data_IF_246157755312
#
_entry.id   IF_246157755312
#
_cell.length_a   1.000
_cell.length_b   1.000
_cell.length_c   1.000
_cell.angle_alpha   90.00
_cell.angle_beta   90.00
_cell.angle_gamma   90.00
#
_symmetry.space_group_name_H-M   'P 1'
#
loop_
_entity.id
_entity.type
_entity.pdbx_description
1 polymer ?
#
# COMPACT_ATOMS: atom_id res chain seq x y z
N UNK A 1 16.36 -4.14 3.01
CA UNK A 1 14.64 -3.70 3.09
C UNK A 1 14.62 -2.58 3.50
N UNK A 2 13.99 -1.45 3.37
CA UNK A 2 13.44 0.17 4.04
C UNK A 2 12.41 -0.13 4.32
N UNK A 3 11.82 0.30 5.67
CA UNK A 3 10.65 0.87 5.98
C UNK A 3 10.50 2.20 6.69
N UNK A 4 10.28 2.84 5.84
CA UNK A 4 9.56 4.50 6.14
C UNK A 4 8.64 5.21 5.39
N UNK A 5 7.85 5.92 5.48
CA UNK A 5 6.85 6.63 4.81
C UNK A 5 7.56 7.84 4.81
N UNK A 6 7.65 8.05 3.40
CA UNK A 6 8.56 9.43 3.00
C UNK A 6 7.73 9.87 2.08
N UNK A 7 6.34 10.67 1.96
CA UNK A 7 5.62 12.00 0.87
C UNK A 7 6.75 12.27 0.40
N UNK A 8 6.21 12.35 -0.95
CA UNK A 8 7.01 13.53 -2.12
C UNK A 8 6.62 15.01 -1.27
N UNK A 9 8.21 15.69 -1.91
CA UNK A 9 8.33 16.73 -1.12
C UNK A 9 6.98 18.16 -2.16
N UNK A 10 6.43 18.84 -1.55
CA UNK A 10 5.73 19.66 -1.91
C UNK A 10 5.71 21.29 -1.61
N UNK A 11 5.39 22.54 -2.04
CA UNK A 11 5.24 23.80 -1.87
C UNK A 11 5.27 23.85 -0.29
N UNK A 12 4.48 23.17 0.38
CA UNK A 12 3.95 23.01 1.51
C UNK A 12 4.88 23.02 2.52
N UNK A 13 6.31 21.60 2.38
CA UNK A 13 7.35 21.33 3.19
C UNK A 13 8.60 22.18 3.06
N UNK A 14 8.62 22.79 1.54
CA UNK A 14 10.00 24.12 1.61
C UNK A 14 9.14 25.02 2.16
N UNK A 15 8.06 25.90 2.20
CA UNK A 15 7.62 27.13 3.13
C UNK A 15 7.70 26.56 4.21
N UNK A 16 7.29 25.44 5.05
CA UNK A 16 7.26 25.53 6.47
C UNK A 16 9.08 24.82 6.75
N UNK A 17 9.98 25.00 6.11
CA UNK A 17 11.24 24.63 6.87
C UNK A 17 12.29 25.98 6.75
N UNK A 18 11.23 26.88 5.60
CA UNK A 18 11.75 28.56 5.37
C UNK A 18 11.35 29.19 6.49
N UNK A 19 9.95 28.78 7.11
CA UNK A 19 9.41 29.73 8.10
C UNK A 19 9.44 29.32 9.56
N UNK A 20 9.75 28.06 9.49
CA UNK A 20 10.27 27.46 11.11
C UNK A 20 11.64 27.42 11.56
N UNK A 21 12.62 27.24 10.68
CA UNK A 21 13.87 27.10 10.52
C UNK A 21 14.90 27.73 10.27
N UNK A 22 14.48 28.79 8.98
CA UNK A 22 15.25 29.77 8.39
C UNK A 22 16.11 29.25 7.67
N UNK A 23 16.16 27.81 6.84
CA UNK A 23 16.57 27.17 5.89
C UNK A 23 15.68 27.23 4.52
N UNK A 24 16.45 27.63 3.22
CA UNK A 24 16.48 27.87 2.31
C UNK A 24 16.56 25.82 1.38
N UNK A 25 15.87 25.31 1.29
CA UNK A 25 15.97 23.63 1.00
C UNK A 25 14.50 23.42 0.03
N UNK A 26 15.48 22.97 -1.71
CA UNK A 26 14.37 22.94 -2.90
C UNK A 26 13.69 21.46 -2.51
N UNK A 27 14.35 20.74 -1.62
CA UNK A 27 13.83 19.16 -2.04
C UNK A 27 13.56 18.78 -0.22
N UNK A 28 13.19 19.72 0.38
CA UNK A 28 12.96 18.79 2.34
C UNK A 28 12.23 17.85 1.77
N UNK A 29 12.98 16.76 2.68
CA UNK A 29 12.08 15.11 2.64
C UNK A 29 11.77 15.33 4.45
N UNK A 30 9.92 15.42 4.38
CA UNK A 30 9.29 15.09 5.46
C UNK A 30 8.89 13.83 5.49
N UNK A 31 8.98 13.04 7.13
CA UNK A 31 9.25 11.42 7.04
C UNK A 31 8.82 11.37 8.53
N UNK A 32 7.97 10.25 8.57
CA UNK A 32 7.56 9.64 9.84
C UNK A 32 8.89 9.31 10.76
N UNK A 33 8.79 9.27 12.33
CA UNK A 33 10.00 9.28 12.95
C UNK A 33 10.64 7.76 13.17
N UNK A 34 9.77 6.50 12.56
CA UNK A 34 9.73 5.12 12.77
C UNK A 34 10.76 5.06 11.50
N UNK A 35 11.41 4.58 11.69
CA UNK A 35 12.60 3.85 11.09
C UNK A 35 12.78 2.15 10.88
N UNK A 36 13.09 1.67 10.00
CA UNK A 36 13.73 0.38 10.23
C UNK A 36 14.54 -0.03 9.02
N UNK A 37 15.52 -0.50 8.82
CA UNK A 37 16.71 -0.68 7.50
C UNK A 37 17.24 -2.45 8.07
N UNK A 38 16.77 -3.41 7.28
CA UNK A 38 17.59 -4.44 7.57
C UNK A 38 18.28 -4.85 5.98
N UNK A 39 19.29 -5.61 6.02
CA UNK A 39 20.38 -5.65 5.94
C UNK A 39 21.22 -7.10 5.58
N UNK A 40 20.75 -8.11 4.83
CA UNK A 40 21.54 -9.17 4.47
C UNK A 40 23.01 -9.21 4.95
N UNK A 41 23.62 -9.96 5.76
CA UNK A 41 24.94 -10.30 6.37
C UNK A 41 25.64 -11.13 5.04
N UNK A 42 25.63 -10.17 4.17
CA UNK A 42 26.68 -11.16 2.92
C UNK A 42 26.83 -10.18 2.21
N UNK A 43 28.36 -9.79 2.78
CA UNK A 43 29.29 -8.45 2.14
C UNK A 43 30.67 -9.44 1.39
N UNK A 44 31.10 -9.01 0.28
CA UNK A 44 32.04 -9.55 -0.51
C UNK A 44 33.32 -9.01 0.38
N UNK A 45 33.26 -8.09 0.55
CA UNK A 45 34.49 -7.26 0.95
C UNK A 45 34.61 -6.57 2.54
N UNK A 46 33.80 -6.91 3.52
CA UNK A 46 33.86 -6.70 4.42
C UNK A 46 32.53 -5.61 4.31
N UNK A 47 32.13 -5.02 5.53
CA UNK A 47 31.27 -4.06 5.86
C UNK A 47 31.32 -2.72 6.78
N UNK A 48 30.38 -1.84 6.82
CA UNK A 48 30.90 -0.77 7.92
C UNK A 48 29.85 -1.41 9.09
N UNK A 49 29.73 -0.71 10.09
CA UNK A 49 29.65 -1.01 11.10
C UNK A 49 28.19 -0.12 11.89
N UNK A 50 27.28 -1.03 10.50
CA UNK A 50 25.89 -0.23 10.20
C UNK A 50 24.93 -0.20 11.57
N UNK A 51 25.33 -1.66 12.12
CA UNK A 51 24.83 -1.99 13.75
C UNK A 51 24.56 -1.07 14.10
N UNK A 52 26.04 0.01 14.35
CA UNK A 52 25.42 1.15 15.64
C UNK A 52 25.04 2.27 15.26
N UNK A 53 24.43 2.19 14.19
CA UNK A 53 23.49 3.21 13.77
C UNK A 53 21.83 2.98 13.64
N UNK A 54 21.65 1.58 14.39
CA UNK A 54 20.33 0.80 14.21
C UNK A 54 19.75 0.00 12.96
N UNK A 55 20.74 -0.36 12.02
CA UNK A 55 20.56 -0.95 11.17
C UNK A 55 20.71 -2.54 11.22
N UNK A 56 19.81 -3.21 11.13
CA UNK A 56 19.43 -4.74 11.61
C UNK A 56 20.42 -6.04 10.76
N UNK A 57 21.18 -6.25 10.55
CA UNK A 57 21.76 -7.79 9.73
C UNK A 57 20.85 -8.99 9.76
N UNK A 58 20.92 -9.68 8.82
CA UNK A 58 20.00 -10.93 8.96
C UNK A 58 20.59 -11.62 8.02
N UNK A 59 20.64 -12.82 8.31
CA UNK A 59 20.93 -14.07 7.33
C UNK A 59 19.97 -14.02 5.87
N UNK A 60 18.76 -13.70 5.78
CA UNK A 60 17.66 -13.46 4.91
C UNK A 60 16.92 -12.52 5.14
N UNK A 61 16.64 -11.58 4.46
CA UNK A 61 15.75 -10.32 4.26
C UNK A 61 14.28 -10.90 3.87
N UNK A 62 14.33 -11.68 2.87
CA UNK A 62 12.89 -12.29 2.60
C UNK A 62 11.40 -12.12 3.83
N UNK A 63 11.74 -12.70 4.72
CA UNK A 63 10.61 -12.63 6.01
C UNK A 63 10.13 -11.58 6.09
N UNK A 64 11.06 -10.62 6.27
CA UNK A 64 11.25 -9.22 6.54
C UNK A 64 10.41 -8.36 4.97
N UNK A 65 10.56 -8.44 3.76
CA UNK A 65 10.11 -7.93 2.59
C UNK A 65 8.81 -8.16 3.11
N UNK A 66 8.43 -9.59 2.69
CA UNK A 66 7.37 -10.06 2.32
C UNK A 66 5.87 -9.37 3.55
N UNK A 67 6.16 -8.93 4.91
CA UNK A 67 5.90 -8.44 6.02
C UNK A 67 5.37 -7.15 5.84
N UNK A 68 6.71 -6.33 5.31
CA UNK A 68 6.42 -5.11 4.85
C UNK A 68 5.34 -4.80 3.59
N UNK A 69 5.82 -5.73 3.10
CA UNK A 69 5.15 -5.42 1.10
C UNK A 69 3.51 -6.27 1.80
N UNK A 70 3.26 -6.99 2.29
CA UNK A 70 2.07 -7.32 2.41
C UNK A 70 0.99 -6.67 3.37
N UNK A 71 1.92 -6.43 4.35
CA UNK A 71 1.00 -5.75 5.51
C UNK A 71 1.07 -3.82 5.60
N UNK A 72 1.93 -3.52 5.39
CA UNK A 72 2.05 -2.18 4.74
C UNK A 72 1.39 -1.68 3.12
N UNK A 73 2.42 -2.39 2.60
CA UNK A 73 2.19 -1.96 0.95
C UNK A 73 0.37 -2.50 0.85
N UNK A 74 0.32 -3.51 1.15
CA UNK A 74 -1.11 -4.11 0.68
C UNK A 74 -1.84 -3.46 1.63
N UNK A 75 -2.01 -3.06 2.95
CA UNK A 75 -2.98 -2.08 3.79
C UNK A 75 -3.10 -0.56 2.75
N UNK A 76 -1.96 -0.01 2.62
CA UNK A 76 -1.78 1.20 1.49
C UNK A 76 -2.78 1.11 0.61
N UNK A 77 -3.29 -0.38 -0.42
CA UNK A 77 -3.67 -0.57 -1.57
C UNK A 77 -5.16 -0.94 -0.90
N UNK A 78 -5.07 -1.57 0.33
CA UNK A 78 -6.72 -1.82 0.92
C UNK A 78 -7.48 -0.14 1.29
N UNK A 79 -6.78 0.70 1.45
CA UNK A 79 -7.44 1.91 2.27
C UNK A 79 -7.44 2.96 1.35
N UNK A 80 -6.70 2.71 -0.14
CA UNK A 80 -6.69 4.23 -1.23
C UNK A 80 -7.82 3.96 -1.91
N UNK A 81 -8.69 2.76 -2.70
CA UNK A 81 -9.49 3.18 -2.64
C UNK A 81 -10.77 3.36 -2.79
N UNK A 82 -11.37 2.50 -1.55
CA UNK A 82 -12.33 3.18 -1.00
C UNK A 82 -12.25 4.49 -0.65
N UNK A 83 -11.03 5.35 0.28
CA UNK A 83 -11.00 6.77 0.52
C UNK A 83 -11.14 7.47 -0.78
N UNK A 84 -10.62 7.10 -1.77
CA UNK A 84 -10.59 8.19 -3.03
C UNK A 84 -12.18 8.25 -3.53
N UNK A 85 -12.58 6.78 -3.59
CA UNK A 85 -13.79 7.42 -3.75
C UNK A 85 -15.20 7.96 -2.81
N UNK A 86 -14.80 7.38 -1.43
CA UNK A 86 -15.37 8.63 -0.58
C UNK A 86 -14.99 10.07 -0.73
N UNK A 87 -14.02 10.85 -1.47
CA UNK A 87 -13.48 12.19 -1.73
C UNK A 87 -12.26 12.62 -0.26
N UNK A 88 -12.14 11.43 0.42
CA UNK A 88 -10.79 11.73 1.32
C UNK A 88 -9.57 12.34 0.80
N UNK A 89 -9.12 13.09 0.96
CA UNK A 89 -7.60 13.47 1.03
C UNK A 89 -6.53 13.05 1.96
N UNK A 90 -6.36 13.02 2.56
CA UNK A 90 -5.44 12.13 3.78
C UNK A 90 -5.64 10.91 4.32
N UNK A 91 -4.35 10.14 3.86
CA UNK A 91 -4.39 8.91 4.84
C UNK A 91 -4.97 8.94 6.03
N UNK A 92 -4.42 9.81 6.88
CA UNK A 92 -4.94 10.07 8.38
C UNK A 92 -7.07 10.26 8.47
N UNK A 93 -7.30 10.86 7.55
CA UNK A 93 -8.79 11.24 7.22
C UNK A 93 -9.68 9.94 7.00
N UNK A 94 -9.08 8.83 5.87
CA UNK A 94 -9.32 7.55 5.90
C UNK A 94 -9.41 6.87 7.23
N UNK A 95 -8.33 7.02 8.10
CA UNK A 95 -8.00 6.02 9.14
C UNK A 95 -9.14 6.39 10.22
N UNK A 96 -9.78 7.69 9.93
CA UNK A 96 -10.51 8.15 11.23
C UNK A 96 -12.08 7.60 10.01
N UNK A 97 -12.29 7.40 8.99
CA UNK A 97 -13.65 6.90 8.37
C UNK A 97 -13.80 5.67 8.74
N UNK A 98 -14.95 5.24 9.69
CA UNK A 98 -15.22 4.06 10.15
C UNK A 98 -15.38 2.99 9.05
N UNK A 99 -16.03 3.26 7.92
CA UNK A 99 -15.93 2.03 7.37
C UNK A 99 -14.33 1.75 6.30
N UNK A 100 -13.77 2.82 6.21
CA UNK A 100 -12.37 2.23 5.65
C UNK A 100 -11.55 1.72 6.57
N UNK A 101 -11.43 2.20 7.86
CA UNK A 101 -10.72 1.80 8.76
C UNK A 101 -11.24 -0.29 9.12
N UNK A 102 -12.35 0.03 9.03
CA UNK A 102 -12.96 -1.64 9.60
C UNK A 102 -12.89 -1.95 8.22
N UNK A 103 -12.91 -1.67 6.92
CA UNK A 103 -12.84 -2.82 6.13
C UNK A 103 -10.92 -3.19 6.19
N UNK A 104 -9.70 -1.97 6.37
CA UNK A 104 -8.29 -2.52 6.30
C UNK A 104 -8.52 -3.48 7.74
N UNK A 105 -9.24 -3.27 9.00
CA UNK A 105 -8.74 -4.14 9.97
C UNK A 105 -9.47 -5.45 9.55
N UNK A 106 -10.35 -5.82 9.21
CA UNK A 106 -10.90 -7.31 8.48
C UNK A 106 -10.02 -7.57 7.41
N UNK A 107 -9.55 -6.92 6.16
CA UNK A 107 -8.77 -7.58 4.95
C UNK A 107 -7.60 -7.86 6.05
N UNK A 108 -6.80 -6.73 6.57
CA UNK A 108 -5.66 -7.27 7.23
C UNK A 108 -5.50 -8.62 8.14
N UNK A 109 -6.30 -8.61 8.85
CA UNK A 109 -6.31 -9.91 10.24
C UNK A 109 -6.73 -10.82 9.50
N UNK A 110 -7.70 -10.97 8.81
CA UNK A 110 -8.68 -11.90 7.96
C UNK A 110 -8.00 -12.42 7.25
N UNK A 111 -7.29 -12.23 6.05
CA UNK A 111 -7.14 -12.08 4.41
C UNK A 111 -5.39 -11.60 4.29
N UNK A 112 -4.46 -11.13 4.99
CA UNK A 112 -3.32 -10.40 4.16
C UNK A 112 -2.09 -11.15 5.27
N UNK A 113 -2.29 -11.08 6.62
CA UNK A 113 -1.54 -11.33 7.96
C UNK A 113 -1.34 -12.20 8.16
N UNK A 114 -2.31 -13.50 7.91
CA UNK A 114 -2.20 -15.01 7.81
C UNK A 114 -1.53 -15.40 6.65
N UNK A 115 -0.77 -14.67 5.54
CA UNK A 115 0.07 -15.32 4.17
C UNK A 115 1.16 -14.81 4.23
N UNK A 116 1.50 -14.19 5.67
CA UNK A 116 2.96 -13.54 6.23
C UNK A 116 3.54 -14.85 7.26
N UNK A 117 4.73 -15.21 6.59
CA UNK A 117 5.62 -16.32 7.06
C UNK A 117 5.92 -15.39 8.31
N UNK A 118 6.70 -16.38 9.75
CA UNK A 118 7.32 -16.27 10.31
C UNK A 118 8.42 -15.19 10.16
N UNK A 119 8.16 -14.18 11.09
CA UNK A 119 9.09 -13.18 11.01
C UNK A 119 10.19 -13.14 12.26
N UNK A 120 11.24 -13.64 12.45
CA UNK A 120 12.33 -12.96 13.45
C UNK A 120 12.11 -11.94 14.37
N UNK A 121 11.61 -12.80 15.43
CA UNK A 121 11.80 -11.95 16.42
C UNK A 121 10.83 -10.71 16.51
N UNK A 122 9.95 -11.07 15.65
CA UNK A 122 8.29 -9.55 15.36
C UNK A 122 7.04 -10.47 15.58
N UNK A 123 6.50 -10.13 16.54
CA UNK A 123 5.27 -10.13 16.59
C UNK A 123 3.95 -9.78 15.10
N UNK A 124 3.56 -10.43 14.34
CA UNK A 124 3.12 -9.38 13.57
C UNK A 124 1.43 -8.81 13.44
N UNK A 125 1.02 -8.94 14.47
CA UNK A 125 -0.24 -8.39 15.05
C UNK A 125 0.34 -7.05 15.55
N UNK A 126 1.39 -6.83 16.68
CA UNK A 126 2.02 -5.88 16.79
C UNK A 126 2.29 -4.97 15.99
N UNK A 127 2.93 -5.47 14.72
CA UNK A 127 3.55 -5.12 13.46
C UNK A 127 2.02 -3.89 12.75
N UNK A 128 0.84 -4.96 13.05
CA UNK A 128 0.01 -4.62 11.96
C UNK A 128 -0.41 -3.27 13.19
N UNK A 129 -0.12 -2.95 14.58
CA UNK A 129 -0.80 -2.48 15.12
C UNK A 129 -0.04 -1.00 15.11
N UNK A 130 1.18 -1.28 14.71
CA UNK A 130 1.99 0.10 14.64
C UNK A 130 1.80 0.60 13.13
N UNK A 131 1.36 -0.10 12.14
CA UNK A 131 1.35 0.13 11.11
C UNK A 131 -0.15 1.40 10.87
N UNK A 132 -1.15 0.82 11.88
CA UNK A 132 -2.51 1.38 11.89
C UNK A 132 -2.11 2.86 12.36
N UNK A 133 -0.97 2.87 13.77
CA UNK A 133 -0.42 4.04 14.09
C UNK A 133 -0.24 5.15 12.90
N UNK A 134 1.38 4.41 12.67
CA UNK A 134 1.30 5.21 11.05
C UNK A 134 0.71 6.02 10.33
N UNK A 135 -0.25 4.86 10.19
CA UNK A 135 -1.42 5.22 9.22
C UNK A 135 -2.11 6.32 9.57
N UNK A 136 -2.43 6.66 10.21
CA UNK A 136 -3.34 8.00 11.55
C UNK A 136 -2.60 8.85 11.87
N UNK A 137 -1.30 8.80 11.25
CA UNK A 137 0.02 10.04 12.03
C UNK A 137 -0.87 11.22 10.84
N UNK A 138 -1.61 12.70 11.71
CA UNK A 138 -1.82 13.49 10.67
C UNK A 138 -0.53 14.05 9.64
N UNK A 139 1.07 14.32 10.26
CA UNK A 139 1.80 14.70 10.67
C UNK A 139 2.85 14.49 9.52
N UNK A 140 2.13 13.49 8.93
CA UNK A 140 2.88 13.18 7.68
C UNK A 140 1.83 13.28 6.61
N UNK A 141 0.85 14.22 6.46
CA UNK A 141 0.27 14.40 5.52
C UNK A 141 -0.14 13.89 4.00
N UNK A 142 0.18 12.10 4.25
CA UNK A 142 0.01 11.32 3.10
C UNK A 142 -1.11 11.44 2.37
N UNK A 143 -0.95 11.19 1.38
CA UNK A 143 -2.44 11.93 0.37
C UNK A 143 -2.60 10.25 -0.34
N UNK A 144 -4.18 9.89 -0.25
CA UNK A 144 -4.81 9.45 -1.01
C UNK A 144 -4.50 8.97 -2.39
N UNK A 145 -4.50 10.35 -3.16
CA UNK A 145 -4.03 10.65 -4.56
C UNK A 145 -2.38 9.90 -5.09
N UNK A 146 -1.77 9.75 -3.80
CA UNK A 146 -0.55 9.38 -3.98
C UNK A 146 -0.84 7.61 -3.67
N UNK A 147 -1.72 7.00 -2.98
CA UNK A 147 -1.56 5.64 -2.86
C UNK A 147 -2.17 4.72 -3.75
N UNK A 148 -3.30 5.89 -4.47
CA UNK A 148 -3.61 5.43 -5.95
C UNK A 148 -3.01 5.39 -6.99
N UNK A 149 -1.58 6.07 -6.93
CA UNK A 149 -0.53 5.98 -7.98
C UNK A 149 -0.41 4.09 -8.44
N UNK A 150 -0.25 4.36 -10.10
CA UNK A 150 0.44 3.27 -10.43
C UNK A 150 -0.32 2.04 -10.14
N UNK A 151 -1.27 2.15 -9.59
CA UNK A 151 -2.49 0.39 -9.73
C UNK A 151 -1.95 -0.79 -10.11
N UNK A 152 -1.76 -0.51 -11.97
CA UNK A 152 -1.62 -1.61 -12.59
C UNK A 152 -0.13 -2.40 -12.21
N UNK A 153 0.91 -1.43 -11.83
CA UNK A 153 2.18 -2.32 -11.16
C UNK A 153 2.02 -2.58 -10.43
N UNK A 154 0.97 -2.15 -9.09
CA UNK A 154 0.96 -2.54 -7.45
C UNK A 154 0.37 -3.79 -7.36
N UNK A 155 -0.78 -3.51 -7.83
CA UNK A 155 -1.42 -4.49 -7.42
C UNK A 155 -1.11 -6.15 -7.59
N UNK A 156 -0.30 -6.46 -8.64
CA UNK A 156 0.61 -7.90 -8.77
C UNK A 156 1.11 -7.63 -7.88
N UNK A 157 1.79 -7.10 -6.92
CA UNK A 157 3.17 -6.94 -5.90
C UNK A 157 2.41 -7.05 -4.90
N UNK A 158 1.32 -6.27 -4.34
CA UNK A 158 0.97 -6.05 -3.06
C UNK A 158 -0.26 -7.27 -2.80
N UNK A 159 -1.50 -7.77 -3.68
CA UNK A 159 -3.08 -7.80 -3.58
C UNK A 159 -2.62 -9.40 -3.98
N UNK A 160 -2.34 -9.44 -5.41
CA UNK A 160 -2.34 -10.92 -5.73
C UNK A 160 -1.50 -11.66 -5.32
N UNK A 161 -0.30 -11.62 -5.04
CA UNK A 161 0.05 -12.67 -4.78
C UNK A 161 -0.35 -13.39 -3.36
N UNK A 162 -0.88 -12.45 -2.07
CA UNK A 162 -2.19 -13.33 -1.10
C UNK A 162 -3.80 -13.32 -1.45
N UNK A 163 -3.91 -13.19 -2.19
CA UNK A 163 -5.23 -13.41 -3.01
C UNK A 163 -4.70 -15.15 -3.65
N UNK A 164 -3.64 -15.44 -3.92
CA UNK A 164 -2.96 -16.79 -4.74
C UNK A 164 -2.90 -17.74 -3.47
N UNK A 165 -2.16 -17.21 -2.31
CA UNK A 165 -1.51 -18.11 -1.64
C UNK A 165 -3.36 -18.49 -0.96
N UNK A 166 -4.26 -17.57 -0.27
CA UNK A 166 -5.01 -18.23 0.33
C UNK A 166 -6.09 -19.14 -0.64
N UNK A 167 -6.27 -18.91 -1.80
CA UNK A 167 -6.85 -19.65 -2.88
C UNK A 167 -6.31 -20.77 -2.95
N UNK A 168 -4.84 -21.40 -2.85
CA UNK A 168 -4.40 -22.74 -2.83
C UNK A 168 -4.87 -22.81 -1.60
N UNK A 169 -4.41 -22.62 -0.20
CA UNK A 169 -4.85 -22.97 0.78
C UNK A 169 -6.55 -23.22 1.13
N UNK A 170 -7.49 -23.25 0.45
CA UNK A 170 -8.80 -23.17 0.01
C UNK A 170 -9.55 -22.63 1.03
N UNK A 171 -8.72 -20.87 1.09
CA UNK A 171 -9.47 -20.11 2.05
C UNK A 171 -9.99 -19.08 1.25
N UNK A 172 -11.11 -17.76 1.95
CA UNK A 172 -11.70 -17.05 1.20
C UNK A 172 -10.99 -15.65 1.51
N UNK A 173 -11.04 -15.15 0.04
CA UNK A 173 -10.17 -13.91 -0.41
C UNK A 173 -11.34 -13.23 -0.31
N UNK A 174 -12.63 -12.87 0.17
CA UNK A 174 -13.81 -12.20 0.34
C UNK A 174 -13.26 -10.61 -0.05
N UNK A 175 -12.48 -10.24 1.40
CA UNK A 175 -12.17 -8.70 2.00
C UNK A 175 -10.91 -8.11 0.16
N UNK A 176 -10.24 -8.99 -0.32
CA UNK A 176 -9.15 -8.96 -1.01
C UNK A 176 -10.14 -8.93 -2.58
N UNK A 177 -11.22 -9.64 -2.71
CA UNK A 177 -11.81 -9.42 -3.86
C UNK A 177 -12.56 -8.04 -3.97
N UNK A 178 -13.14 -7.24 -2.89
CA UNK A 178 -13.76 -6.61 -2.68
C UNK A 178 -12.69 -5.45 -2.63
N UNK A 179 -11.29 -4.99 -2.05
CA UNK A 179 -10.67 -4.34 -2.98
C UNK A 179 -9.97 -4.42 -4.31
N UNK A 180 -10.15 -5.19 -4.94
CA UNK A 180 -9.90 -5.20 -6.40
C UNK A 180 -10.96 -4.14 -6.96
N UNK A 181 -12.39 -5.07 -6.47
CA UNK A 181 -13.56 -4.54 -7.37
C UNK A 181 -14.21 -3.08 -6.96
N UNK A 182 -13.39 -2.22 -5.89
CA UNK A 182 -12.91 -1.08 -5.18
C UNK A 182 -12.05 -0.26 -6.67
N UNK A 183 -10.95 -0.66 -6.72
CA UNK A 183 -9.80 -0.71 -7.58
C UNK A 183 -11.06 -0.72 -9.23
N UNK A 184 -11.34 -1.24 -9.42
CA UNK A 184 -12.23 -1.16 -10.64
C UNK A 184 -13.14 0.22 -10.90
N UNK A 185 -13.78 0.13 -9.73
CA UNK A 185 -15.05 1.54 -9.58
C UNK A 185 -14.12 2.42 -9.25
N UNK A 186 -12.72 2.71 -9.27
CA UNK A 186 -11.82 3.73 -9.33
C UNK A 186 -11.30 3.90 -10.44
N UNK A 187 -11.13 2.77 -11.22
CA UNK A 187 -10.62 2.96 -12.34
C UNK A 187 -11.87 3.63 -13.59
N UNK A 188 -12.82 3.72 -12.79
CA UNK A 188 -14.54 4.06 -13.78
C UNK A 188 -13.92 5.12 -13.82
N UNK A 189 -13.27 5.88 -13.55
CA UNK A 189 -13.05 7.67 -13.38
C UNK A 189 -13.62 8.45 -12.97
N UNK A 190 -14.40 8.32 -11.93
CA UNK A 190 -15.13 8.99 -11.10
C UNK A 190 -15.61 8.61 -9.44
N UNK A 191 -15.97 9.54 -8.69
CA UNK A 191 -15.63 9.51 -7.47
C UNK A 191 -17.50 9.36 -6.44
N UNK A 192 -17.83 8.30 -5.60
CA UNK A 192 -19.16 8.59 -5.38
C UNK A 192 -19.76 9.69 -5.61
N UNK A 193 -19.37 10.94 -5.12
CA UNK A 193 -19.79 12.14 -5.49
C UNK A 193 -20.13 12.66 -7.08
N UNK A 194 -19.36 12.20 -7.95
CA UNK A 194 -19.17 12.65 -9.35
C UNK A 194 -18.22 13.29 -9.84
N UNK A 195 -17.11 13.14 -9.01
CA UNK A 195 -15.54 14.12 -9.26
C UNK A 195 -14.95 13.16 -10.27
N UNK A 196 -14.68 14.03 -10.90
CA UNK A 196 -13.72 13.30 -12.22
C UNK A 196 -12.49 12.58 -11.47
N UNK A 197 -12.01 11.41 -11.35
CA UNK A 197 -10.74 11.17 -10.93
C UNK A 197 -9.80 11.34 -12.38
N UNK A 198 -8.44 12.25 -11.87
CA UNK A 198 -7.54 12.51 -12.99
C UNK A 198 -6.65 11.08 -13.09
N UNK A 199 -6.21 11.06 -14.17
CA UNK A 199 -5.41 9.93 -14.64
C UNK A 199 -4.21 9.86 -14.09
N UNK A 200 -3.57 8.46 -13.78
CA UNK A 200 -2.45 8.39 -12.19
C UNK A 200 -1.90 7.14 -12.33
N UNK A 201 -2.12 6.56 -13.92
CA UNK A 201 -1.98 5.45 -13.64
C UNK A 201 -0.96 4.97 -15.27
N UNK A 202 0.20 4.51 -15.83
CA UNK A 202 0.39 4.59 -16.87
C UNK A 202 -0.45 3.43 -17.53
N UNK A 203 -1.22 2.67 -17.94
CA UNK A 203 -2.02 1.95 -18.39
C UNK A 203 -3.94 2.85 -18.41
N UNK A 204 -3.84 4.14 -18.08
CA UNK A 204 -5.20 4.60 -17.61
C UNK A 204 -6.24 4.03 -18.65
N UNK A 205 -6.00 4.48 -19.35
CA UNK A 205 -7.10 4.62 -20.56
C UNK A 205 -7.61 3.07 -20.77
N UNK A 206 -6.67 2.22 -20.56
CA UNK A 206 -6.88 0.71 -20.46
C UNK A 206 -7.73 0.27 -19.24
N UNK A 207 -7.68 0.55 -18.32
CA UNK A 207 -8.13 0.43 -17.24
C UNK A 207 -9.18 0.76 -16.82
N UNK A 208 -9.79 2.34 -17.43
CA UNK A 208 -10.89 3.04 -17.69
C UNK A 208 -11.88 2.01 -18.40
N UNK A 209 -11.13 1.93 -19.66
CA UNK A 209 -12.23 1.31 -20.64
C UNK A 209 -12.55 -0.24 -19.79
N UNK A 210 -11.67 -1.23 -19.20
CA UNK A 210 -11.74 -2.28 -18.88
C UNK A 210 -13.11 -2.35 -18.10
N UNK A 211 -12.54 -1.18 -16.73
CA UNK A 211 -13.72 -0.91 -15.34
C UNK A 211 -14.99 -0.54 -16.34
N UNK A 212 -15.27 0.53 -17.51
CA UNK A 212 -16.89 0.32 -18.05
C UNK A 212 -17.29 -1.31 -18.41
N UNK A 213 -16.25 -1.68 -19.14
CA UNK A 213 -16.90 -2.74 -19.53
C UNK A 213 -17.20 -3.83 -18.40
N UNK A 214 -16.58 -3.79 -17.20
CA UNK A 214 -16.84 -4.73 -16.42
C UNK A 214 -18.36 -4.15 -15.37
N UNK A 215 -18.79 -3.33 -15.86
CA UNK A 215 -20.25 -2.83 -15.03
C UNK A 215 -21.36 -3.85 -15.53
N UNK A 216 -21.53 -4.31 -16.60
CA UNK A 216 -22.03 -5.25 -17.51
C UNK A 216 -21.47 -6.68 -17.86
N UNK A 217 -19.96 -7.12 -17.47
CA UNK A 217 -19.57 -8.24 -17.85
C UNK A 217 -18.52 -7.82 -16.78
N UNK A 218 -18.97 -8.23 -14.93
CA UNK A 218 -17.18 -8.13 -14.18
C UNK A 218 -16.05 -9.01 -14.53
N UNK A 219 -16.25 -10.16 -14.69
CA UNK A 219 -14.88 -11.36 -14.93
C UNK A 219 -14.05 -10.25 -16.35
N UNK A 220 -14.50 -9.08 -16.99
CA UNK A 220 -13.43 -8.53 -17.54
C UNK A 220 -12.64 -8.23 -17.43
N UNK A 221 -12.74 -7.63 -15.66
CA UNK A 221 -11.46 -7.22 -14.87
C UNK A 221 -10.54 -7.94 -14.62
N UNK A 222 -10.95 -9.32 -14.52
CA UNK A 222 -9.90 -10.29 -13.83
C UNK A 222 -9.46 -10.87 -15.43
N UNK A 223 -9.79 -10.87 -16.91
CA UNK A 223 -9.34 -11.07 -18.05
C UNK A 223 -7.99 -10.75 -17.96
N UNK A 224 -7.47 -9.21 -17.33
CA UNK A 224 -6.06 -8.77 -17.29
C UNK A 224 -5.09 -9.74 -17.20
N UNK A 225 -5.00 -10.63 -17.78
CA UNK A 225 -3.37 -11.49 -17.17
C UNK A 225 -2.26 -11.15 -16.82
N UNK A 226 -1.85 -9.91 -17.50
CA UNK A 226 -0.65 -9.04 -17.07
C UNK A 226 -0.80 -8.56 -14.86
N UNK A 227 -1.80 -8.58 -14.85
CA UNK A 227 -2.47 -8.18 -13.30
C UNK A 227 -2.66 -9.28 -12.53
N UNK A 228 -4.08 -9.85 -13.23
CA UNK A 228 -4.61 -11.14 -12.92
C UNK A 228 -3.59 -12.36 -12.57
N UNK A 229 -2.59 -12.61 -13.42
CA UNK A 229 -2.21 -13.81 -13.54
C UNK A 229 -3.45 -15.18 -14.10
N UNK A 230 -3.21 -16.09 -13.52
CA UNK A 230 -4.22 -16.81 -13.47
C UNK A 230 -5.66 -17.20 -12.82
N UNK A 231 -5.53 -16.50 -12.25
CA UNK A 231 -6.61 -16.23 -11.03
C UNK A 231 -8.12 -16.42 -11.94
N UNK A 232 -8.25 -15.72 -12.85
CA UNK A 232 -9.52 -15.77 -14.01
C UNK A 232 -9.58 -17.17 -14.36
N UNK A 233 -8.94 -18.22 -14.51
CA UNK A 233 -9.08 -19.58 -14.53
C UNK A 233 -9.27 -20.61 -13.33
N UNK A 234 -9.43 -19.81 -12.45
CA UNK A 234 -9.35 -20.67 -11.01
C UNK A 234 -10.61 -20.44 -10.41
N UNK A 235 -11.67 -19.43 -10.85
CA UNK A 235 -13.07 -19.14 -10.93
C UNK A 235 -14.16 -20.47 -11.47
#
# INVERSE_FOLDING_TARGET
MVDRITPATSDRERQLLKDQFGIEDNWPVFCEDFKQWVLEDNFTNGRPALEKVGVQFVPDVSPFELMKIRILNGGHAVIAYPSALLDVHFVHEGMEHPLVKGFLDKVEQDEIVPTVPPVPNTDLADYYKLIVRRFSNPKIADTISRLCLDGSNRQPKFIIPPINDRLKAGKSVTGLALESALWCRYCYGTTDSGKVTPPNDPNWDRLQATAKLAKDRPDAWLEMSDIYGDIAKSA
#
